data_IF_266440366270
#
_entry.id   IF_266440366270
#
_cell.length_a   1.000
_cell.length_b   1.000
_cell.length_c   1.000
_cell.angle_alpha   90.00
_cell.angle_beta   90.00
_cell.angle_gamma   90.00
#
_symmetry.space_group_name_H-M   'P 1'
#
loop_
_entity.id
_entity.type
_entity.pdbx_description
1 polymer ?
#
# COMPACT_ATOMS: atom_id res chain seq x y z
N UNK A 1 6.04 21.26 27.02
CA UNK A 1 5.57 20.28 26.22
C UNK A 1 4.42 20.71 25.24
N UNK A 2 4.82 20.64 24.07
CA UNK A 2 3.54 21.01 23.03
C UNK A 2 2.47 20.39 23.32
N UNK A 3 1.18 21.27 22.85
CA UNK A 3 0.04 20.55 23.46
C UNK A 3 -0.01 19.58 21.51
N UNK A 4 -0.26 18.10 22.15
CA UNK A 4 -0.81 17.57 21.56
C UNK A 4 -2.28 18.07 20.66
N UNK A 5 -1.92 18.85 19.38
CA UNK A 5 -3.15 19.06 18.77
C UNK A 5 -3.36 18.60 17.10
N UNK A 6 -3.87 18.64 16.33
CA UNK A 6 -4.25 18.38 14.78
C UNK A 6 -3.53 18.84 14.32
N UNK A 7 -3.12 20.36 14.37
CA UNK A 7 -2.07 20.84 13.02
C UNK A 7 -0.71 19.71 13.47
N UNK A 8 -0.48 19.91 14.61
CA UNK A 8 1.32 19.23 14.79
C UNK A 8 0.85 17.50 14.72
N UNK A 9 -0.44 16.81 14.37
CA UNK A 9 -0.55 15.37 14.31
C UNK A 9 -0.33 15.59 12.57
N UNK A 10 -1.02 16.82 12.11
CA UNK A 10 -0.49 16.47 10.55
C UNK A 10 0.77 17.02 10.11
N UNK A 11 1.20 17.60 10.67
CA UNK A 11 2.57 18.17 9.97
C UNK A 11 3.88 16.82 10.44
N UNK A 12 3.32 15.87 11.90
CA UNK A 12 4.11 14.68 11.95
C UNK A 12 3.84 13.82 10.68
N UNK A 13 2.07 13.06 10.14
CA UNK A 13 2.25 12.36 9.35
C UNK A 13 2.41 13.19 8.04
N UNK A 14 2.88 14.13 7.54
CA UNK A 14 3.48 14.69 6.49
C UNK A 14 5.13 14.61 6.29
N UNK A 15 5.96 14.74 7.67
CA UNK A 15 6.88 14.22 7.89
C UNK A 15 7.64 12.55 7.75
N UNK A 16 6.40 11.95 8.27
CA UNK A 16 6.21 10.17 8.16
C UNK A 16 5.89 9.59 6.91
N UNK A 17 5.54 10.93 5.62
CA UNK A 17 5.16 10.86 4.72
C UNK A 17 3.72 9.66 4.87
N UNK A 18 2.90 9.57 5.44
CA UNK A 18 1.91 8.65 5.71
C UNK A 18 0.51 9.73 5.02
N UNK A 19 0.19 8.92 4.12
CA UNK A 19 -0.96 9.42 3.47
C UNK A 19 -2.67 9.77 4.28
N UNK A 20 -3.42 10.42 3.59
CA UNK A 20 -4.22 10.71 3.99
C UNK A 20 -5.24 9.17 4.71
N UNK A 21 -5.06 8.10 3.91
CA UNK A 21 -5.55 6.72 4.05
C UNK A 21 -4.79 6.10 5.59
N UNK A 22 -3.89 6.83 5.50
CA UNK A 22 -2.98 6.12 6.78
C UNK A 22 -1.90 5.38 6.01
N UNK A 23 -1.41 5.50 4.82
CA UNK A 23 -0.48 4.23 3.69
C UNK A 23 0.69 4.71 4.40
N UNK A 24 1.82 4.37 4.96
CA UNK A 24 2.79 4.51 4.42
C UNK A 24 3.62 4.68 2.89
N UNK A 25 4.92 4.53 2.94
CA UNK A 25 5.53 4.81 1.61
C UNK A 25 5.74 3.11 1.04
N UNK A 26 5.86 2.26 1.79
CA UNK A 26 5.66 0.47 2.00
C UNK A 26 4.72 0.01 0.66
N UNK A 27 3.29 0.90 1.58
CA UNK A 27 1.80 0.47 1.18
C UNK A 27 1.71 0.96 -0.09
N UNK A 28 2.01 1.86 -0.32
CA UNK A 28 1.95 2.96 -1.74
C UNK A 28 3.12 1.85 -2.75
N UNK A 29 4.09 1.64 -2.63
CA UNK A 29 5.09 1.24 -2.95
C UNK A 29 4.27 -0.21 -3.56
N UNK A 30 4.26 -1.14 -2.82
CA UNK A 30 3.36 -2.45 -2.94
C UNK A 30 2.41 -2.32 -3.92
N UNK A 31 1.12 -1.35 -3.94
CA UNK A 31 -0.28 -1.24 -4.95
C UNK A 31 0.71 -0.80 -6.06
N UNK A 32 1.69 0.25 -5.69
CA UNK A 32 2.13 1.28 -7.40
C UNK A 32 2.92 -0.20 -8.12
N UNK A 33 3.71 -1.08 -7.58
CA UNK A 33 4.47 -1.99 -8.16
C UNK A 33 3.44 -2.94 -8.94
N UNK A 34 2.55 -3.16 -8.44
CA UNK A 34 1.30 -3.63 -8.97
C UNK A 34 0.37 -3.63 -10.06
N UNK A 35 0.05 -1.66 -9.89
CA UNK A 35 -0.44 -1.52 -10.71
C UNK A 35 0.89 -1.38 -12.23
N UNK A 36 1.61 -0.58 -12.18
CA UNK A 36 2.29 0.05 -12.97
C UNK A 36 3.16 -1.08 -13.29
N UNK A 37 3.92 -2.40 -13.15
CA UNK A 37 4.43 -3.44 -13.69
C UNK A 37 3.49 -4.44 -14.28
N UNK A 38 2.78 -5.09 -13.22
CA UNK A 38 1.86 -5.52 -13.36
C UNK A 38 -0.07 -5.63 -14.30
N UNK A 39 0.07 -4.25 -14.63
CA UNK A 39 -1.44 -3.60 -14.61
C UNK A 39 -2.31 -4.05 -13.81
N UNK A 40 -2.37 -4.18 -12.28
CA UNK A 40 -3.00 -4.53 -11.58
C UNK A 40 -3.05 -5.90 -11.18
N UNK A 41 -2.36 -6.46 -11.95
CA UNK A 41 -2.70 -8.21 -11.38
C UNK A 41 -3.62 -9.10 -12.04
N UNK A 42 -3.48 -10.46 -11.85
CA UNK A 42 -2.97 -10.92 -10.75
C UNK A 42 -1.51 -10.77 -10.70
N UNK A 43 -0.63 -10.93 -9.56
CA UNK A 43 0.45 -10.73 -9.34
C UNK A 43 0.57 -11.83 -7.97
N UNK A 44 1.69 -13.03 -8.24
CA UNK A 44 2.16 -13.63 -7.26
C UNK A 44 2.87 -12.99 -5.98
N UNK A 45 3.02 -13.20 -4.31
CA UNK A 45 3.56 -12.61 -3.68
C UNK A 45 4.92 -12.30 -3.65
N UNK A 46 5.70 -13.67 -4.31
CA UNK A 46 7.27 -13.23 -4.22
C UNK A 46 7.82 -12.80 -5.54
N UNK A 47 7.13 -12.52 -6.52
CA UNK A 47 7.07 -11.08 -8.09
C UNK A 47 6.77 -9.69 -7.28
N UNK A 48 5.74 -9.50 -6.34
CA UNK A 48 5.78 -8.42 -5.56
C UNK A 48 6.57 -8.12 -4.34
N UNK A 49 7.17 -9.00 -3.79
CA UNK A 49 8.30 -8.95 -3.09
C UNK A 49 9.71 -8.73 -3.86
N UNK A 50 9.86 -9.81 -4.83
CA UNK A 50 11.60 -9.13 -5.52
C UNK A 50 11.11 -7.71 -6.32
N UNK A 51 10.23 -7.30 -6.85
CA UNK A 51 9.98 -5.83 -7.10
C UNK A 51 9.79 -5.19 -6.33
N UNK A 52 9.38 -5.22 -5.09
CA UNK A 52 9.71 -4.14 -4.28
C UNK A 52 10.78 -4.12 -3.48
N UNK A 53 11.72 -5.16 -3.29
CA UNK A 53 13.16 -5.35 -2.43
C UNK A 53 12.50 -5.89 -1.19
N UNK A 54 10.95 -6.05 -0.93
CA UNK A 54 10.73 -6.36 0.41
C UNK A 54 10.69 -8.02 0.83
N UNK A 55 10.51 -7.90 1.85
CA UNK A 55 10.64 -9.46 2.15
C UNK A 55 8.78 -10.24 2.51
N UNK A 56 9.31 -11.20 1.31
CA UNK A 56 7.41 -11.78 0.56
C UNK A 56 6.73 -12.01 2.02
N UNK A 57 7.00 -12.54 3.34
CA UNK A 57 6.38 -12.62 4.53
C UNK A 57 6.04 -11.00 5.26
N UNK A 58 7.11 -10.22 5.30
CA UNK A 58 6.48 -8.79 5.82
C UNK A 58 5.53 -8.52 4.91
N UNK A 59 5.49 -8.95 3.70
CA UNK A 59 4.33 -8.34 2.36
C UNK A 59 3.16 -9.10 3.16
N UNK A 60 2.92 -9.97 3.34
CA UNK A 60 1.98 -11.22 3.78
C UNK A 60 1.18 -10.79 5.24
N UNK A 61 2.05 -10.58 5.89
CA UNK A 61 1.70 -10.35 7.48
C UNK A 61 1.29 -8.93 8.25
N UNK A 62 2.42 -8.01 7.42
CA UNK A 62 2.40 -6.84 7.96
C UNK A 62 1.77 -5.63 7.07
N UNK A 63 1.81 -5.86 5.83
CA UNK A 63 1.04 -4.95 4.68
C UNK A 63 -0.18 -4.86 4.62
N UNK A 64 -0.20 -6.42 3.73
CA UNK A 64 -1.37 -6.73 3.15
C UNK A 64 -2.80 -7.00 4.02
N UNK A 65 -2.60 -6.79 5.01
CA UNK A 65 -3.65 -7.11 6.53
C UNK A 65 -4.57 -6.04 6.43
N UNK A 66 -4.03 -4.72 6.64
CA UNK A 66 -4.85 -3.23 6.17
C UNK A 66 -4.98 -2.81 4.60
N UNK A 67 -4.01 -2.84 3.96
CA UNK A 67 -4.84 -3.30 2.47
C UNK A 67 -6.15 -3.92 1.88
N UNK A 68 -5.96 -5.11 2.17
CA UNK A 68 -6.87 -5.91 2.00
C UNK A 68 -8.63 -5.31 3.12
N UNK A 69 -8.24 -4.74 4.01
CA UNK A 69 -9.66 -4.30 4.80
C UNK A 69 -10.13 -3.29 4.33
N UNK A 70 -9.08 -2.08 3.84
CA UNK A 70 -9.85 -0.88 2.99
C UNK A 70 -10.12 -1.42 1.75
N UNK A 71 -9.86 -2.04 1.25
CA UNK A 71 -10.41 -2.75 -0.32
C UNK A 71 -9.24 -2.42 -1.30
N UNK A 72 -7.94 -1.88 -0.78
CA UNK A 72 -7.29 -1.70 -2.30
C UNK A 72 -6.22 -2.87 -2.68
N UNK A 73 -6.35 -3.89 -2.22
CA UNK A 73 -6.18 -4.97 -2.42
C UNK A 73 -6.72 -6.20 -2.21
N UNK A 74 -6.67 -7.37 -3.46
CA UNK A 74 -7.74 -8.53 -3.10
C UNK A 74 -7.01 -10.09 -2.81
N UNK A 75 -6.87 -10.54 -2.35
CA UNK A 75 -6.17 -12.07 -2.82
C UNK A 75 -7.22 -13.29 -3.74
N UNK A 76 -6.41 -13.56 -5.18
CA UNK A 76 -7.22 -14.51 -5.62
C UNK A 76 -6.34 -15.97 -5.41
N UNK A 77 -6.61 -17.22 -6.32
CA UNK A 77 -6.02 -18.12 -6.21
C UNK A 77 -4.77 -17.83 -7.08
N UNK A 78 -4.65 -17.06 -8.36
CA UNK A 78 -3.93 -16.79 -9.08
C UNK A 78 -3.11 -15.46 -8.75
N UNK A 79 -3.14 -15.03 -7.49
CA UNK A 79 -2.16 -13.94 -7.33
C UNK A 79 -2.80 -12.51 -6.28
N UNK A 80 -2.73 -11.49 -6.37
CA UNK A 80 -2.53 -10.59 -5.64
C UNK A 80 -3.22 -9.37 -6.83
N UNK A 81 -3.97 -8.74 -6.60
CA UNK A 81 -5.00 -7.94 -7.73
C UNK A 81 -4.96 -6.41 -6.95
N UNK A 82 -4.88 -5.65 -7.62
CA UNK A 82 -4.88 -4.01 -7.05
C UNK A 82 -5.87 -3.71 -7.50
N UNK A 83 -6.78 -3.32 -6.64
CA UNK A 83 -8.48 -2.40 -6.98
C UNK A 83 -8.23 -1.38 -7.76
N UNK A 84 -9.50 -1.18 -8.65
CA UNK A 84 -9.90 0.34 -8.57
C UNK A 84 -9.88 1.44 -7.96
N UNK A 85 -9.98 1.18 -6.44
CA UNK A 85 -9.87 2.12 -5.34
C UNK A 85 -8.65 2.57 -5.10
N UNK A 86 -7.32 1.11 -4.87
CA UNK A 86 -6.30 1.71 -4.60
C UNK A 86 -5.30 2.51 -6.34
N UNK A 87 -5.98 1.93 -7.65
CA UNK A 87 -5.83 2.81 -8.57
C UNK A 87 -6.08 4.46 -8.63
N UNK A 88 -7.33 4.64 -8.02
CA UNK A 88 -8.10 6.38 -8.12
C UNK A 88 -7.44 6.62 -6.97
N UNK A 89 -6.95 5.80 -5.81
CA UNK A 89 -6.53 6.88 -4.85
C UNK A 89 -5.21 7.04 -4.61
N UNK A 90 -3.86 6.43 -5.65
CA UNK A 90 -2.52 6.57 -6.40
C UNK A 90 -3.15 7.45 -7.34
N UNK A 91 -3.78 7.93 -7.88
CA UNK A 91 -4.17 8.81 -8.56
C UNK A 91 -3.95 8.40 -10.26
N UNK A 92 -3.96 6.80 -10.56
CA UNK A 92 -4.40 6.14 -11.32
C UNK A 92 -5.87 6.23 -12.25
N UNK A 93 -6.17 6.09 -12.87
CA UNK A 93 -7.62 5.93 -13.68
C UNK A 93 -8.06 4.94 -13.04
#
# INVERSE_FOLDING_TARGET
>A
IEQINQDVAAQAMEIFNVDPMGLDWTDRLVLKVMIEQFNGGPVGLEAVAASTGEDAQTIEEVYEPYLLQIGFLHRTPRGRVATSAARKHLGYE
#
